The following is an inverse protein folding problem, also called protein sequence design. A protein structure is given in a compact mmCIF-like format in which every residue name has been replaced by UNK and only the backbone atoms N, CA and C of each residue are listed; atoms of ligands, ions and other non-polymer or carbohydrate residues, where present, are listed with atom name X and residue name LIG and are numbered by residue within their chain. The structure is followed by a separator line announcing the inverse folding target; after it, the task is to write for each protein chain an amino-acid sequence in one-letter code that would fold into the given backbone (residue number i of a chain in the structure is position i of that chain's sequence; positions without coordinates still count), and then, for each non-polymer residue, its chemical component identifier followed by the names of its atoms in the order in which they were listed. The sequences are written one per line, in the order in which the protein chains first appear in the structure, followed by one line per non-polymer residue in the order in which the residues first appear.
data_IF_489490195970
#
_entry.id   IF_489490195970
#
_cell.length_a   1.000
_cell.length_b   1.000
_cell.length_c   1.000
_cell.angle_alpha   90.00
_cell.angle_beta   90.00
_cell.angle_gamma   90.00
#
_symmetry.space_group_name_H-M   'P 1'
#
loop_
_entity.id
_entity.type
_entity.pdbx_description
1 polymer ?
#
# COMPACT_ATOMS: atom_id res chain seq x y z
N UNK A 1 -14.23 16.72 -1.45
CA UNK A 1 -14.27 15.15 -0.42
C UNK A 1 -13.80 15.32 0.89
N UNK A 2 -12.53 15.72 0.74
CA UNK A 2 -11.80 15.40 2.24
C UNK A 2 -12.05 16.76 3.16
N UNK A 3 -12.37 17.75 2.68
CA UNK A 3 -12.72 19.08 3.42
C UNK A 3 -14.34 18.49 3.96
N UNK A 4 -15.11 17.98 3.53
CA UNK A 4 -16.24 17.68 4.23
C UNK A 4 -16.39 16.58 4.63
N UNK A 5 -15.83 15.86 4.96
CA UNK A 5 -15.54 14.23 5.54
C UNK A 5 -14.88 15.03 6.84
N UNK A 6 -13.43 15.24 6.74
CA UNK A 6 -12.45 15.90 7.64
C UNK A 6 -12.73 16.92 8.67
N UNK A 7 -14.03 18.11 7.83
CA UNK A 7 -14.21 19.54 8.05
C UNK A 7 -12.69 20.21 7.79
N UNK A 8 -13.64 21.26 6.95
CA UNK A 8 -12.57 22.32 6.24
C UNK A 8 -11.13 22.79 7.06
N UNK A 9 -11.31 23.03 8.36
CA UNK A 9 -10.59 23.71 8.94
C UNK A 9 -9.78 22.92 10.41
N UNK A 10 -10.13 21.41 10.08
CA UNK A 10 -9.80 20.64 11.01
C UNK A 10 -7.81 20.74 10.70
N UNK A 11 -7.07 20.92 11.87
CA UNK A 11 -5.48 20.92 11.66
C UNK A 11 -5.28 19.18 11.00
N UNK A 12 -4.57 19.63 10.30
CA UNK A 12 -3.95 17.99 10.45
C UNK A 12 -2.50 18.16 10.15
N UNK A 13 -1.52 17.86 10.97
CA UNK A 13 0.26 17.55 11.14
C UNK A 13 0.55 17.08 9.67
N UNK A 14 0.37 16.25 9.11
CA UNK A 14 1.27 14.98 8.88
C UNK A 14 0.19 15.00 7.35
N UNK A 15 0.54 14.97 6.27
CA UNK A 15 0.33 14.35 4.95
C UNK A 15 1.24 13.06 4.46
N UNK A 16 1.20 12.44 4.22
CA UNK A 16 1.80 11.32 2.94
C UNK A 16 1.45 11.38 1.52
N UNK A 17 2.31 11.54 0.59
CA UNK A 17 1.89 11.66 -1.06
C UNK A 17 2.93 10.43 -1.10
N UNK A 18 1.89 9.65 -2.32
CA UNK A 18 2.84 8.88 -2.62
C UNK A 18 1.85 8.00 -3.43
N UNK A 19 2.74 6.45 -3.47
CA UNK A 19 1.80 5.26 -4.64
C UNK A 19 1.01 4.73 -4.00
N UNK A 20 -0.13 4.21 -4.32
CA UNK A 20 -0.74 2.96 -3.66
C UNK A 20 -0.44 1.74 -2.97
N UNK A 21 1.25 1.65 -2.41
CA UNK A 21 1.18 0.70 -1.92
C UNK A 21 1.07 0.60 -0.71
N UNK A 22 0.79 -0.76 -0.47
CA UNK A 22 0.10 -1.73 0.91
C UNK A 22 0.39 -0.68 2.00
N UNK A 23 1.56 -1.26 2.07
CA UNK A 23 2.09 -0.47 3.65
C UNK A 23 1.54 0.94 3.86
N UNK A 24 1.16 1.62 3.11
CA UNK A 24 0.95 3.61 2.66
C UNK A 24 -0.15 3.54 4.02
N UNK A 25 -1.15 2.71 3.73
CA UNK A 25 -2.43 2.52 4.85
C UNK A 25 -1.96 2.26 6.55
N UNK A 26 -0.73 1.64 6.83
CA UNK A 26 -0.37 2.05 8.13
C UNK A 26 0.27 3.07 8.40
N UNK A 27 1.26 2.90 7.56
CA UNK A 27 2.35 4.65 7.76
C UNK A 27 1.14 6.08 7.58
N UNK A 28 0.07 6.23 7.02
CA UNK A 28 -1.06 7.09 7.60
C UNK A 28 -1.88 6.89 8.58
N UNK A 29 -2.18 5.72 9.30
CA UNK A 29 -2.94 5.61 10.33
C UNK A 29 -1.83 5.54 11.16
N UNK A 30 -0.62 5.16 11.72
CA UNK A 30 0.26 5.29 12.58
C UNK A 30 1.07 6.50 13.24
N UNK A 31 1.19 7.03 11.69
CA UNK A 31 1.53 8.76 11.84
C UNK A 31 0.39 10.03 11.80
N UNK A 32 -0.90 9.40 11.79
CA UNK A 32 -1.78 10.08 11.92
C UNK A 32 -1.87 11.51 10.74
N UNK A 33 -1.60 10.36 9.18
CA UNK A 33 -1.39 11.52 8.28
C UNK A 33 -2.53 11.38 7.54
N UNK A 34 -2.93 12.96 6.72
CA UNK A 34 -3.82 11.97 5.52
C UNK A 34 -3.04 11.67 4.44
N UNK A 35 -3.90 11.04 3.51
CA UNK A 35 -2.70 10.51 1.94
C UNK A 35 -3.43 10.92 1.05
N UNK A 36 -2.27 11.51 0.20
CA UNK A 36 -2.92 12.44 -1.00
C UNK A 36 -1.85 11.60 -1.82
N UNK A 37 -3.14 10.88 -3.08
CA UNK A 37 -2.23 9.67 -4.10
C UNK A 37 -1.76 10.65 -5.03
N UNK A 38 -0.50 9.92 -5.81
CA UNK A 38 0.44 10.79 -6.68
C UNK A 38 0.32 10.14 -8.53
N UNK A 39 -1.02 8.65 -8.45
CA UNK A 39 -1.00 8.23 -9.10
C UNK A 39 -2.67 7.60 -8.93
N UNK A 40 -3.00 7.30 -10.22
CA UNK A 40 -4.33 6.74 -10.62
C UNK A 40 -4.44 5.59 -11.59
N UNK A 41 -5.00 4.69 -11.64
CA UNK A 41 -5.44 3.72 -12.68
C UNK A 41 -6.20 3.98 -13.37
N UNK A 42 -5.98 3.64 -14.74
CA UNK A 42 -6.91 3.89 -16.19
C UNK A 42 -7.63 2.51 -16.63
N UNK A 43 -8.31 1.97 -16.81
CA UNK A 43 -8.39 0.77 -17.74
C UNK A 43 -8.41 1.72 -19.19
N UNK A 44 -7.82 1.26 -19.93
CA UNK A 44 -7.55 1.80 -21.71
C UNK A 44 -7.65 0.98 -22.83
N UNK A 45 -7.91 0.80 -23.80
CA UNK A 45 -8.04 0.46 -24.76
C UNK A 45 -7.00 0.35 -26.31
N UNK A 46 -6.59 1.58 -25.97
CA UNK A 46 -5.50 2.39 -27.04
C UNK A 46 -4.68 3.28 -26.44
N UNK A 47 -3.24 3.29 -26.95
CA UNK A 47 -2.05 4.39 -26.18
C UNK A 47 -2.91 6.01 -26.65
N UNK A 48 -3.48 5.69 -27.31
CA UNK A 48 -3.83 7.40 -27.90
C UNK A 48 -5.02 7.71 -26.80
N UNK A 49 -6.02 7.25 -26.19
CA UNK A 49 -6.48 7.01 -25.12
C UNK A 49 -5.92 7.98 -23.94
N UNK A 50 -5.18 7.08 -23.55
CA UNK A 50 -3.95 7.28 -22.37
C UNK A 50 -2.89 8.81 -22.95
N UNK A 51 -2.73 8.96 -24.40
CA UNK A 51 -2.32 10.06 -24.41
C UNK A 51 -3.05 11.32 -24.77
N UNK A 52 -4.30 11.69 -24.72
CA UNK A 52 -5.26 12.42 -24.87
C UNK A 52 -5.71 12.70 -23.22
N UNK A 53 -5.76 11.70 -22.05
CA UNK A 53 -5.56 11.85 -21.13
C UNK A 53 -4.59 12.86 -20.34
N UNK A 54 -3.08 12.39 -20.63
CA UNK A 54 -2.14 13.38 -19.89
C UNK A 54 -2.35 14.79 -20.92
N UNK A 55 -2.42 14.71 -22.25
CA UNK A 55 -2.31 16.00 -22.94
C UNK A 55 -3.14 16.74 -22.03
N UNK A 56 -4.57 16.46 -21.62
CA UNK A 56 -5.68 17.23 -20.91
C UNK A 56 -5.24 17.42 -20.10
N UNK A 57 -4.44 16.69 -18.99
CA UNK A 57 -4.13 16.82 -17.50
C UNK A 57 -2.86 17.92 -17.54
N UNK A 58 -1.90 17.52 -18.33
CA UNK A 58 -0.81 18.78 -18.84
C UNK A 58 -1.37 19.73 -19.03
N UNK A 59 -1.98 20.59 -20.24
CA UNK A 59 -3.14 21.56 -20.30
C UNK A 59 -3.25 22.28 -19.31
N UNK A 60 -3.89 21.78 -18.40
CA UNK A 60 -4.87 22.15 -17.37
C UNK A 60 -3.77 21.81 -15.67
N UNK A 61 -2.75 21.74 -15.76
CA UNK A 61 -1.95 21.66 -14.23
C UNK A 61 -1.20 20.35 -13.77
N UNK A 62 -1.69 19.53 -14.25
CA UNK A 62 -1.48 18.40 -13.84
C UNK A 62 -0.09 17.67 -14.59
N UNK A 63 1.35 18.04 -14.31
CA UNK A 63 1.98 17.63 -14.69
C UNK A 63 1.88 16.03 -14.44
N UNK A 64 2.10 15.19 -15.64
CA UNK A 64 1.83 14.03 -15.69
C UNK A 64 2.94 12.95 -16.80
N UNK A 65 3.10 11.38 -16.40
CA UNK A 65 3.52 10.68 -17.58
C UNK A 65 2.84 9.20 -16.85
N UNK A 66 2.94 8.45 -18.24
CA UNK A 66 2.18 7.41 -17.76
C UNK A 66 2.51 6.22 -18.10
N UNK A 67 2.66 4.86 -17.73
CA UNK A 67 3.38 3.63 -17.79
C UNK A 67 1.77 3.26 -18.50
N UNK A 68 1.52 2.34 -19.56
CA UNK A 68 0.51 1.69 -19.93
C UNK A 68 0.89 0.26 -20.66
N UNK A 69 0.45 -0.56 -19.57
CA UNK A 69 0.50 -2.23 -20.14
C UNK A 69 -0.66 -3.36 -19.90
N UNK A 70 -0.82 -4.18 -19.19
CA UNK A 70 -1.53 -4.90 -19.15
C UNK A 70 -1.48 -5.91 -17.40
N UNK A 71 -2.84 -5.87 -16.69
CA UNK A 71 -2.94 -6.52 -15.56
C UNK A 71 -3.39 -7.75 -14.89
N UNK A 72 -3.00 -8.11 -14.52
CA UNK A 72 -4.48 -9.92 -14.48
C UNK A 72 -5.49 -10.19 -13.73
N UNK A 73 -5.29 -8.45 -13.03
CA UNK A 73 -6.70 -8.30 -12.04
C UNK A 73 -7.68 -7.84 -12.96
N UNK A 74 -7.04 -6.96 -14.15
CA UNK A 74 -8.41 -6.38 -15.32
C UNK A 74 -8.44 -7.44 -16.97
N UNK A 75 -8.74 -8.22 -16.67
CA UNK A 75 -8.64 -9.20 -18.03
C UNK A 75 -9.41 -8.53 -19.12
N UNK A 76 -8.84 -8.35 -20.63
CA UNK A 76 -9.24 -7.99 -21.53
C UNK A 76 -9.16 -6.59 -22.04
N UNK A 77 -9.13 -5.82 -20.94
CA UNK A 77 -8.52 -4.38 -21.28
C UNK A 77 -6.88 -3.79 -20.77
N UNK A 78 -6.56 -3.15 -21.64
CA UNK A 78 -5.39 -2.21 -20.85
C UNK A 78 -5.48 -1.66 -20.08
N UNK A 79 -3.93 -1.32 -19.09
CA UNK A 79 -4.17 -0.79 -17.66
C UNK A 79 -3.10 0.08 -17.98
N UNK A 80 -3.33 1.54 -17.10
CA UNK A 80 -2.42 2.95 -17.58
C UNK A 80 -2.72 2.99 -16.06
N UNK A 81 -1.55 3.05 -15.26
CA UNK A 81 -0.84 4.03 -14.10
C UNK A 81 -0.71 5.65 -14.81
N UNK A 82 -1.32 6.66 -14.52
CA UNK A 82 -0.89 8.31 -14.40
C UNK A 82 -0.50 8.58 -13.22
N UNK A 83 0.80 9.14 -13.80
CA UNK A 83 1.80 9.15 -12.14
C UNK A 83 1.74 10.78 -12.49
N UNK A 84 1.57 11.74 -11.38
CA UNK A 84 1.52 13.62 -10.98
C UNK A 84 3.37 13.26 -10.95
N UNK A 85 3.75 14.48 -11.42
CA UNK A 85 5.27 15.00 -11.17
C UNK A 85 5.86 16.16 -9.97
N UNK A 86 4.44 16.51 -10.03
CA UNK A 86 4.46 17.66 -8.64
C UNK A 86 3.00 17.28 -8.14
N UNK A 87 2.71 18.19 -6.88
CA UNK A 87 1.76 18.31 -6.46
C UNK A 87 0.88 19.36 -6.72
N UNK A 88 -0.89 18.60 -7.44
CA UNK A 88 -1.75 19.68 -8.19
C UNK A 88 -2.41 20.94 -7.43
N UNK A 89 -2.39 21.92 -7.69
CA UNK A 89 -2.83 22.97 -6.73
C UNK A 89 -3.75 23.03 -5.70
N UNK A 90 -5.04 21.91 -6.28
CA UNK A 90 -5.87 21.49 -5.35
C UNK A 90 -5.55 20.89 -3.43
N UNK A 91 -4.13 19.98 -3.83
CA UNK A 91 -3.02 19.37 -2.90
C UNK A 91 -2.31 20.06 -2.00
N UNK A 92 -2.16 21.51 -2.50
CA UNK A 92 -1.42 22.43 -2.07
C UNK A 92 -2.53 23.32 -1.53
N UNK A 93 -3.58 23.86 -1.39
CA UNK A 93 -4.68 23.98 -0.96
C UNK A 93 -5.18 23.49 0.14
N UNK A 94 -5.14 21.78 0.07
CA UNK A 94 -5.32 21.05 0.99
C UNK A 94 -4.38 21.06 2.11
N UNK A 95 -2.97 21.65 1.76
CA UNK A 95 -1.66 21.43 3.06
C UNK A 95 -1.69 22.55 3.67
N UNK A 96 -2.51 23.92 2.95
CA UNK A 96 -2.86 25.36 3.85
C UNK A 96 -3.90 25.09 4.06
N UNK A 97 -5.09 24.61 4.12
CA UNK A 97 -5.83 24.44 4.86
C UNK A 97 -6.08 24.49 6.28
N UNK A 98 -5.75 22.63 6.14
CA UNK A 98 -5.27 21.78 7.06
C UNK A 98 -3.98 22.71 8.26
N UNK A 99 -3.37 23.28 7.33
CA UNK A 99 -1.67 23.92 8.45
C UNK A 99 -0.77 22.50 8.64
N UNK A 100 -1.07 22.23 7.70
CA UNK A 100 0.04 20.79 7.90
C UNK A 100 1.49 21.08 8.02
N UNK A 101 2.28 20.73 8.59
CA UNK A 101 3.59 21.06 8.99
C UNK A 101 4.44 19.75 8.62
N UNK A 102 4.09 18.88 8.05
CA UNK A 102 4.88 17.59 7.94
C UNK A 102 4.29 17.20 6.45
N UNK A 103 5.42 16.42 5.52
CA UNK A 103 4.87 15.93 3.87
C UNK A 103 5.58 15.48 3.71
N UNK A 104 5.44 13.75 3.64
CA UNK A 104 6.50 12.16 3.71
C UNK A 104 5.90 12.10 2.21
N UNK A 105 6.94 12.27 1.60
CA UNK A 105 6.59 11.22 0.06
C UNK A 105 7.23 9.74 0.33
N UNK A 106 6.15 8.87 -0.34
CA UNK A 106 6.29 7.35 0.33
C UNK A 106 6.71 6.79 -0.58
N UNK A 107 7.36 5.89 -0.94
CA UNK A 107 7.17 4.70 -2.55
C UNK A 107 8.70 4.17 -2.87
N UNK A 108 8.66 3.15 -3.59
CA UNK A 108 9.68 2.65 -4.18
C UNK A 108 10.75 3.43 -4.96
N UNK A 109 11.99 3.85 -4.71
CA UNK A 109 13.24 4.71 -5.04
C UNK A 109 13.43 4.94 -6.83
N UNK A 110 13.31 5.75 -7.76
CA UNK A 110 13.57 5.26 -8.92
C UNK A 110 14.19 3.83 -9.56
N UNK A 111 15.15 3.55 -8.76
CA UNK A 111 15.93 2.40 -9.03
C UNK A 111 15.80 1.28 -8.48
N UNK A 112 14.64 1.07 -7.67
CA UNK A 112 13.94 0.33 -7.41
C UNK A 112 13.12 -0.40 -8.38
N UNK A 113 13.30 -1.61 -9.25
CA UNK A 113 13.05 -2.16 -10.10
C UNK A 113 12.04 -3.08 -9.89
N UNK A 114 10.61 -3.51 -10.13
CA UNK A 114 10.03 -4.41 -9.70
C UNK A 114 9.30 -4.65 -11.33
N UNK A 115 7.80 -4.29 -11.77
CA UNK A 115 7.48 -4.19 -13.05
C UNK A 115 7.97 -2.79 -13.96
N UNK A 116 9.23 -3.00 -14.51
CA UNK A 116 9.91 -1.78 -14.82
C UNK A 116 10.41 -1.84 -16.65
N UNK A 117 10.05 -3.15 -16.80
CA UNK A 117 11.02 -3.00 -18.42
C UNK A 117 9.89 -2.23 -19.61
N UNK A 118 10.20 -1.50 -20.21
CA UNK A 118 9.29 -1.01 -21.43
C UNK A 118 9.97 -0.20 -22.19
N UNK A 119 8.63 0.45 -23.05
CA UNK A 119 9.53 1.03 -24.41
C UNK A 119 8.63 2.49 -24.56
N UNK A 120 9.62 3.72 -24.69
CA UNK A 120 8.56 4.67 -24.91
C UNK A 120 7.83 5.24 -25.99
N UNK A 121 6.89 5.03 -26.20
CA UNK A 121 5.82 5.88 -27.35
C UNK A 121 6.55 7.25 -28.11
N UNK A 122 6.84 6.93 -29.26
CA UNK A 122 7.71 8.15 -29.72
C UNK A 122 6.23 9.00 -30.48
N UNK A 123 6.30 10.38 -30.15
CA UNK A 123 5.45 11.08 -31.21
C UNK A 123 6.20 12.21 -31.80
N UNK A 124 6.25 12.86 -32.48
CA UNK A 124 6.51 13.75 -33.21
C UNK A 124 7.35 15.32 -32.62
N UNK A 125 6.92 15.24 -31.28
CA UNK A 125 7.12 16.40 -30.07
C UNK A 125 8.20 15.48 -29.58
N UNK A 126 9.16 15.54 -29.96
CA UNK A 126 10.76 15.02 -29.03
C UNK A 126 10.78 15.30 -27.90
N UNK A 127 10.00 14.88 -26.72
CA UNK A 127 10.13 14.55 -25.40
C UNK A 127 11.65 14.24 -24.99
N UNK A 128 12.83 14.45 -24.61
CA UNK A 128 13.97 13.72 -24.46
C UNK A 128 14.40 13.59 -23.17
N UNK A 129 13.73 13.95 -22.03
CA UNK A 129 13.71 13.76 -20.93
C UNK A 129 13.06 12.43 -20.50
N UNK A 130 13.27 11.54 -20.26
CA UNK A 130 12.76 10.31 -19.50
C UNK A 130 11.18 10.57 -18.76
N UNK A 131 11.55 11.08 -17.56
CA UNK A 131 9.98 11.20 -17.08
C UNK A 131 9.06 12.28 -17.02
N UNK A 132 9.67 12.99 -18.32
CA UNK A 132 9.17 14.35 -18.64
C UNK A 132 7.12 14.33 -18.84
N UNK A 133 6.64 15.82 -18.31
CA UNK A 133 5.15 15.93 -18.96
C UNK A 133 4.77 15.00 -20.22
N UNK A 134 3.75 14.69 -20.50
CA UNK A 134 3.21 14.28 -21.13
C UNK A 134 3.95 12.37 -22.38
N UNK A 135 5.41 12.01 -21.74
CA UNK A 135 5.69 11.06 -21.70
C UNK A 135 4.96 9.64 -21.69
N UNK A 136 4.88 8.69 -22.41
CA UNK A 136 4.26 7.47 -22.64
C UNK A 136 5.01 6.35 -22.29
N UNK A 137 4.99 5.37 -21.69
CA UNK A 137 5.92 3.94 -21.68
C UNK A 137 4.73 3.08 -21.97
N UNK A 138 5.06 2.15 -23.28
CA UNK A 138 4.48 0.86 -22.88
C UNK A 138 5.34 -0.56 -21.92
N UNK A 139 4.93 -0.74 -21.07
CA UNK A 139 4.95 -1.92 -19.72
C UNK A 139 5.21 -2.94 -20.38
N UNK A 140 6.30 -4.11 -20.45
CA UNK A 140 5.80 -5.49 -20.77
C UNK A 140 6.06 -5.98 -19.52
N UNK A 141 4.93 -6.83 -18.83
CA UNK A 141 5.47 -7.21 -17.06
C UNK A 141 5.92 -8.61 -17.02
N UNK A 142 6.16 -9.12 -18.62
CA UNK A 142 6.98 -10.13 -18.71
C UNK A 142 8.06 -10.17 -19.66
N UNK A 143 9.02 -9.07 -19.62
CA UNK A 143 10.12 -8.37 -19.83
C UNK A 143 10.42 -8.41 -21.75
N UNK A 144 8.81 -8.36 -22.09
CA UNK A 144 9.28 -8.50 -23.27
C UNK A 144 8.61 -9.35 -24.21
N UNK A 145 8.05 -10.56 -23.57
CA UNK A 145 8.52 -11.73 -24.56
C UNK A 145 7.44 -11.81 -25.22
N UNK A 146 7.46 -12.82 -26.01
CA UNK A 146 6.33 -13.00 -27.31
C UNK A 146 4.83 -13.26 -26.41
N UNK A 147 4.35 -13.67 -25.50
CA UNK A 147 4.10 -13.64 -24.26
C UNK A 147 2.95 -11.97 -24.11
N UNK A 148 3.84 -11.07 -23.96
CA UNK A 148 3.85 -9.68 -23.55
C UNK A 148 3.03 -9.02 -24.51
N UNK A 149 3.69 -9.12 -25.97
CA UNK A 149 3.22 -8.78 -27.16
C UNK A 149 2.11 -9.25 -27.66
N UNK A 150 1.55 -10.03 -27.22
CA UNK A 150 0.68 -11.17 -27.78
C UNK A 150 -0.79 -10.31 -27.01
N UNK A 151 -0.31 -10.24 -25.52
CA UNK A 151 -1.26 -9.72 -24.35
C UNK A 151 -1.35 -8.36 -24.74
N UNK A 152 -0.52 -7.44 -24.95
CA UNK A 152 -0.64 -6.18 -25.45
C UNK A 152 -1.46 -5.98 -27.03
N UNK A 153 -1.17 -6.56 -27.83
CA UNK A 153 -1.76 -6.60 -28.83
C UNK A 153 -3.58 -6.99 -28.78
N UNK A 154 -3.71 -8.33 -27.98
CA UNK A 154 -4.99 -8.04 -27.53
C UNK A 154 -6.03 -7.43 -27.28
N UNK A 155 -5.53 -6.44 -26.46
CA UNK A 155 -6.06 -5.22 -25.43
C UNK A 155 -5.92 -4.12 -25.84
N UNK A 156 -4.48 -3.71 -26.76
CA UNK A 156 -4.67 -2.55 -27.19
C UNK A 156 -4.57 -2.08 -28.91
N UNK A 157 -5.72 -1.47 -29.48
CA UNK A 157 -6.34 -1.43 -30.73
C UNK A 157 -5.10 -0.96 -31.78
N UNK A 158 -4.39 0.10 -31.12
CA UNK A 158 -3.65 0.58 -31.77
C UNK A 158 -1.75 0.60 -31.82
N UNK A 159 -2.02 -0.94 -30.86
CA UNK A 159 -0.17 -1.34 -30.12
C UNK A 159 0.36 -1.33 -32.04
N UNK A 160 -0.06 -2.08 -33.02
CA UNK A 160 0.68 -2.28 -34.53
C UNK A 160 0.86 -1.02 -35.22
N UNK A 161 0.42 0.28 -34.79
CA UNK A 161 0.68 1.80 -34.93
C UNK A 161 1.55 2.56 -34.27
N UNK A 162 1.68 1.97 -33.05
CA UNK A 162 2.91 3.02 -32.16
C UNK A 162 4.43 2.61 -32.68
N UNK A 163 4.91 3.93 -32.76
CA UNK A 163 6.43 4.19 -32.89
C UNK A 163 6.64 3.79 -31.60
N UNK A 164 7.46 2.84 -31.21
CA UNK A 164 8.07 2.41 -30.03
C UNK A 164 9.86 2.90 -30.00
N UNK A 165 10.01 3.12 -29.01
CA UNK A 165 11.82 3.69 -28.84
C UNK A 165 12.40 2.13 -28.81
N UNK A 166 13.80 2.30 -28.01
CA UNK A 166 14.72 0.96 -27.56
C UNK A 166 13.43 0.38 -26.21
N UNK A 167 14.23 -0.73 -25.94
CA UNK A 167 13.70 -1.42 -24.41
C UNK A 167 14.51 -0.25 -23.59
N UNK A 168 14.14 -0.31 -22.36
CA UNK A 168 15.05 0.48 -20.87
C UNK A 168 14.08 0.00 -19.62
N UNK A 169 14.66 0.05 -18.51
CA UNK A 169 14.28 -0.23 -17.30
C UNK A 169 13.70 1.09 -16.70
N UNK A 170 12.81 1.02 -16.61
CA UNK A 170 11.86 2.69 -15.93
C UNK A 170 12.09 2.54 -14.39
N UNK A 171 11.42 3.34 -13.21
CA UNK A 171 10.86 3.19 -12.06
C UNK A 171 9.56 2.23 -12.06
N UNK A 172 9.78 1.10 -10.91
CA UNK A 172 8.62 0.41 -11.01
C UNK A 172 7.04 0.93 -11.23
N UNK A 173 6.01 0.13 -12.00
CA UNK A 173 5.26 1.47 -12.69
C UNK A 173 4.10 1.43 -11.53
N UNK A 174 3.76 0.37 -10.47
CA UNK A 174 2.70 0.79 -9.40
C UNK A 174 3.70 1.47 -8.64
N UNK A 175 4.63 1.01 -7.67
CA UNK A 175 5.13 1.66 -6.46
C UNK A 175 6.00 2.53 -6.64
N UNK A 176 6.72 2.81 -7.94
CA UNK A 176 7.78 3.50 -8.08
C UNK A 176 7.60 5.35 -7.85
N UNK A 177 8.44 5.92 -7.32
CA UNK A 177 8.75 7.73 -7.05
C UNK A 177 9.95 7.73 -7.78
N UNK A 178 9.46 8.39 -8.41
CA UNK A 178 11.52 9.03 -9.44
C UNK A 178 12.09 10.38 -9.03
N UNK A 179 12.92 10.39 -9.11
CA UNK A 179 13.68 11.48 -8.56
C UNK A 179 12.96 12.73 -8.73
N UNK A 180 12.87 13.17 -10.36
CA UNK A 180 12.32 14.13 -10.52
C UNK A 180 10.70 14.25 -9.58
N UNK A 181 9.92 12.91 -9.42
CA UNK A 181 8.89 13.73 -8.28
C UNK A 181 9.00 14.22 -6.77
N UNK A 182 10.66 13.28 -6.77
CA UNK A 182 10.89 14.04 -5.03
C UNK A 182 11.21 15.01 -4.88
N UNK A 183 12.32 15.88 -6.35
CA UNK A 183 12.62 16.95 -5.95
C UNK A 183 11.39 17.62 -6.24
N UNK A 184 10.45 17.78 -7.00
CA UNK A 184 9.53 18.73 -7.63
C UNK A 184 8.43 18.79 -6.33
N UNK A 185 7.84 17.56 -5.61
CA UNK A 185 6.72 17.74 -4.13
C UNK A 185 7.53 18.15 -3.09
N UNK A 186 8.67 17.98 -3.42
CA UNK A 186 9.42 18.37 -1.75
C UNK A 186 9.93 19.92 -1.96
N UNK A 187 10.09 20.02 -3.18
CA UNK A 187 10.15 22.33 -3.32
C UNK A 187 9.00 22.61 -3.61
N UNK A 188 8.09 21.90 -3.88
CA UNK A 188 6.44 22.79 -3.74
C UNK A 188 6.24 22.88 -2.50
N UNK A 189 6.23 21.32 -1.58
CA UNK A 189 5.75 21.37 -0.18
C UNK A 189 6.52 22.51 0.78
N UNK A 190 7.83 22.29 0.45
CA UNK A 190 8.91 23.36 0.84
C UNK A 190 8.33 25.14 0.92
N UNK A 191 7.77 25.07 -0.40
CA UNK A 191 7.77 26.63 -0.68
C UNK A 191 6.46 27.06 -0.33
N UNK A 192 5.62 26.22 0.88
CA UNK A 192 4.57 26.62 1.58
C UNK A 192 5.20 27.17 3.12
N UNK A 193 5.13 27.94 3.64
CA UNK A 193 5.64 28.71 5.10
C UNK A 193 5.24 27.91 6.16
N UNK A 194 6.66 26.95 6.62
CA UNK A 194 6.44 26.19 8.35
C UNK A 194 6.01 24.89 8.12
N UNK A 195 6.33 24.12 5.82
CA UNK A 195 6.21 23.23 5.90
C UNK A 195 7.58 22.17 5.60
N UNK A 196 7.80 21.03 6.28
CA UNK A 196 9.07 20.30 6.31
C UNK A 196 8.73 19.20 5.36
N UNK A 197 9.90 18.79 4.01
CA UNK A 197 9.62 17.78 3.34
C UNK A 197 10.12 16.55 3.78
N UNK A 198 9.56 15.49 3.73
CA UNK A 198 10.17 13.86 3.99
C UNK A 198 10.39 12.96 2.80
N UNK A 199 11.40 12.13 2.39
CA UNK A 199 11.00 11.10 1.91
C UNK A 199 11.69 10.26 2.41
N UNK A 200 10.49 9.02 2.38
CA UNK A 200 10.64 7.36 2.40
C UNK A 200 10.66 6.80 1.72
N UNK A 201 11.61 5.86 1.38
CA UNK A 201 11.84 5.13 0.20
C UNK A 201 13.19 3.92 0.42
N UNK A 202 12.92 3.00 -0.54
CA UNK A 202 14.35 2.06 -0.31
C UNK A 202 13.91 1.75 -2.30
N UNK A 203 14.95 1.09 -2.72
CA UNK A 203 14.95 0.17 -3.78
C UNK A 203 14.99 -1.17 -3.52
N UNK A 204 14.42 -1.63 -2.31
CA UNK A 204 13.84 -3.21 -1.75
C UNK A 204 12.53 -2.44 -1.82
N UNK A 205 11.44 -3.34 -2.78
CA UNK A 205 10.40 -3.69 -2.30
C UNK A 205 10.47 -3.85 -1.03
N UNK A 206 10.48 -4.99 -0.91
CA UNK A 206 10.50 -6.11 0.55
C UNK A 206 10.25 -5.26 1.76
N UNK A 207 11.40 -4.19 1.75
CA UNK A 207 11.78 -3.47 2.99
C UNK A 207 10.46 -2.60 3.38
N UNK A 208 9.44 -1.86 2.20
CA UNK A 208 8.40 -1.76 1.94
C UNK A 208 7.59 -2.11 2.68
N UNK A 209 6.86 -3.24 2.36
CA UNK A 209 6.05 -4.38 2.83
C UNK A 209 6.25 -4.71 4.67
N UNK A 210 7.47 -5.05 4.37
CA UNK A 210 7.45 -5.04 5.71
C UNK A 210 7.81 -3.87 6.97
N UNK A 211 8.17 -2.83 6.62
CA UNK A 211 8.15 -1.37 7.56
C UNK A 211 6.70 -1.52 8.10
N UNK A 212 5.54 -2.35 7.47
CA UNK A 212 4.04 -1.90 8.17
C UNK A 212 3.95 -3.25 9.45
N UNK A 213 4.71 -3.89 9.53
CA UNK A 213 4.85 -4.69 10.61
C UNK A 213 5.61 -3.61 12.20
N UNK A 214 6.71 -3.37 11.32
CA UNK A 214 7.62 -2.50 12.82
C UNK A 214 6.40 -0.88 13.30
N UNK A 215 6.07 -0.14 12.11
CA UNK A 215 4.86 1.01 12.42
C UNK A 215 3.94 0.08 13.37
N UNK A 216 3.58 -0.87 13.19
CA UNK A 216 2.26 -1.30 14.00
C UNK A 216 3.10 -1.68 15.60
N UNK A 217 4.21 -2.29 15.88
CA UNK A 217 4.46 -2.87 16.52
C UNK A 217 5.20 -1.72 17.63
N UNK A 218 5.80 -0.46 17.41
CA UNK A 218 6.07 0.44 17.71
C UNK A 218 4.86 1.22 18.06
N UNK A 219 3.48 1.76 17.15
CA UNK A 219 2.55 1.83 17.88
C UNK A 219 1.94 1.46 18.50
N UNK A 220 1.99 -0.15 18.89
CA UNK A 220 0.81 -0.82 20.02
C UNK A 220 2.34 -0.42 21.13
N UNK A 221 3.92 -0.11 21.10
CA UNK A 221 4.40 -0.36 22.27
C UNK A 221 4.57 1.23 22.98
N UNK A 222 3.96 2.74 22.15
CA UNK A 222 3.85 3.15 22.50
C UNK A 222 2.56 3.70 23.09
N UNK A 223 1.38 2.94 22.96
CA UNK A 223 0.12 3.01 23.29
C UNK A 223 -0.58 1.98 24.07
N UNK A 224 0.59 1.21 25.09
CA UNK A 224 0.22 0.20 25.59
C UNK A 224 -0.58 0.72 26.94
N UNK A 225 -0.28 1.82 27.41
CA UNK A 225 -1.31 2.39 28.13
C UNK A 225 -2.87 2.52 28.50
N UNK A 226 -3.04 2.19 27.56
CA UNK A 226 -4.47 3.09 26.57
C UNK A 226 -4.94 1.50 25.99
N UNK A 227 -4.24 0.62 25.40
CA UNK A 227 -4.52 -0.94 24.73
C UNK A 227 -4.63 -1.30 26.44
N UNK A 228 -5.65 -2.34 26.41
CA UNK A 228 -5.82 -3.63 27.30
C UNK A 228 -4.72 -5.06 26.85
N UNK A 229 -3.57 -5.05 27.93
CA UNK A 229 -3.15 -6.52 27.36
C UNK A 229 -3.84 -7.55 26.81
N UNK A 230 -3.11 -8.54 25.87
CA UNK A 230 -2.32 -8.65 25.21
C UNK A 230 -1.74 -7.67 24.37
N UNK A 231 -0.65 -7.26 24.64
CA UNK A 231 -0.26 -6.21 23.59
C UNK A 231 0.25 -6.96 22.02
N UNK A 232 0.50 -8.13 21.65
CA UNK A 232 0.94 -8.50 20.55
C UNK A 232 0.25 -10.10 20.67
N UNK A 233 -1.35 -10.17 20.41
CA UNK A 233 -1.80 -11.51 20.30
C UNK A 233 -1.54 -11.99 19.29
N UNK A 234 -1.34 -11.87 18.28
CA UNK A 234 -0.78 -12.87 17.11
C UNK A 234 -0.48 -12.06 15.48
N UNK A 235 -0.64 -12.44 14.34
CA UNK A 235 -0.35 -12.66 13.14
C UNK A 235 -1.49 -12.49 12.13
N UNK A 236 -1.54 -11.08 11.65
CA UNK A 236 -2.54 -11.19 10.40
C UNK A 236 -1.76 -11.14 9.13
N UNK A 237 -2.17 -11.93 8.49
CA UNK A 237 -1.69 -12.45 6.89
C UNK A 237 -2.62 -11.02 6.44
N UNK A 238 -2.33 -10.14 5.32
CA UNK A 238 -3.28 -9.36 4.55
C UNK A 238 -2.44 -9.26 3.40
N UNK A 239 -3.08 -10.05 2.39
CA UNK A 239 -3.23 -9.64 0.98
C UNK A 239 -3.12 -8.25 0.45
N UNK A 240 -2.71 -8.09 -0.56
CA UNK A 240 -2.23 -6.70 -1.13
C UNK A 240 -3.52 -5.52 -1.08
N UNK A 241 -3.43 -4.86 -0.47
CA UNK A 241 -4.73 -3.95 -0.35
C UNK A 241 -5.70 -4.22 0.74
N UNK A 242 -6.08 -5.21 1.18
CA UNK A 242 -6.86 -5.91 2.21
C UNK A 242 -7.02 -5.43 3.89
N UNK A 243 -6.11 -4.48 3.83
CA UNK A 243 -5.89 -4.48 5.85
C UNK A 243 -6.36 -3.09 6.38
N UNK A 244 -6.29 -3.49 7.69
CA UNK A 244 -7.35 -2.43 8.43
C UNK A 244 -6.35 -2.14 9.28
N UNK A 245 -5.33 -1.28 9.42
CA UNK A 245 -4.29 -0.68 10.78
C UNK A 245 -5.11 -0.46 11.98
N UNK A 246 -5.67 0.43 11.84
CA UNK A 246 -5.82 0.46 13.54
C UNK A 246 -7.15 -0.40 14.15
N UNK A 247 -7.81 -1.34 13.86
CA UNK A 247 -8.16 -2.17 13.98
C UNK A 247 -7.35 -3.58 14.49
N UNK A 248 -6.22 -3.56 13.37
CA UNK A 248 -5.18 -4.72 13.49
C UNK A 248 -4.53 -4.08 15.04
N UNK A 249 -3.70 -3.02 15.06
CA UNK A 249 -2.80 -2.54 16.41
C UNK A 249 -3.82 -2.61 17.52
N UNK A 250 -5.27 -2.19 17.28
CA UNK A 250 -5.93 -2.05 18.38
C UNK A 250 -6.32 -3.67 19.64
N UNK A 251 -6.47 -5.03 18.41
CA UNK A 251 -6.47 -6.27 18.73
C UNK A 251 -4.82 -6.45 19.05
N UNK A 252 -4.48 -5.73 18.54
CA UNK A 252 -2.48 -6.42 18.86
C UNK A 252 -2.23 -7.62 17.80
N UNK A 253 -2.79 -7.37 16.44
CA UNK A 253 -2.29 -8.36 15.14
C UNK A 253 -1.31 -7.75 14.64
N UNK A 254 -0.31 -8.07 14.48
CA UNK A 254 0.96 -7.76 13.79
C UNK A 254 0.95 -8.23 12.30
N UNK A 255 0.76 -6.63 11.32
CA UNK A 255 0.51 -7.57 10.15
C UNK A 255 1.66 -8.18 9.04
N UNK A 256 1.64 -9.09 8.43
CA UNK A 256 2.13 -9.77 7.76
C UNK A 256 1.42 -9.40 6.17
N UNK A 257 2.36 -8.73 5.42
CA UNK A 257 2.03 -7.79 3.95
C UNK A 257 2.61 -8.95 3.05
N UNK A 258 1.82 -9.36 2.16
CA UNK A 258 2.07 -9.72 0.46
C UNK A 258 1.80 -9.95 -0.24
N UNK A 259 2.06 -10.35 -1.27
CA UNK A 259 1.33 -10.18 -2.98
C UNK A 259 1.42 -11.65 -2.83
N UNK A 260 -0.53 -11.66 -3.71
CA UNK A 260 -1.32 -12.95 -3.69
C UNK A 260 -0.45 -13.89 -4.41
N UNK A 261 0.19 -13.73 -5.46
CA UNK A 261 0.49 -14.58 -6.26
C UNK A 261 2.23 -15.43 -5.41
N UNK A 262 2.61 -15.07 -4.70
CA UNK A 262 3.60 -15.76 -3.69
C UNK A 262 3.48 -16.85 -3.03
N UNK A 263 4.59 -18.15 -3.08
CA UNK A 263 4.28 -19.03 -2.57
C UNK A 263 3.84 -19.11 -0.96
N UNK A 264 2.91 -19.94 -0.22
CA UNK A 264 2.26 -19.98 0.80
C UNK A 264 3.52 -20.47 2.01
N UNK A 265 4.56 -21.37 1.43
CA UNK A 265 5.62 -21.55 2.05
C UNK A 265 6.60 -20.53 2.37
N UNK A 266 6.69 -19.61 1.05
CA UNK A 266 7.51 -18.33 1.22
C UNK A 266 7.52 -17.27 2.28
N UNK A 267 5.87 -16.69 2.07
CA UNK A 267 5.29 -15.92 2.90
C UNK A 267 5.03 -16.67 4.51
N UNK A 268 4.89 -17.54 4.47
CA UNK A 268 4.83 -17.91 5.85
C UNK A 268 6.44 -18.37 6.52
N UNK A 269 7.27 -18.94 5.91
CA UNK A 269 9.10 -18.76 6.42
C UNK A 269 9.39 -16.82 6.84
N UNK A 270 8.51 -16.06 6.13
CA UNK A 270 8.48 -14.79 6.40
C UNK A 270 8.59 -14.58 8.08
N UNK A 271 7.56 -15.27 8.76
CA UNK A 271 7.36 -15.19 10.26
C UNK A 271 8.36 -15.56 10.90
N UNK A 272 9.59 -16.67 10.33
CA UNK A 272 10.70 -17.04 11.19
C UNK A 272 11.75 -15.73 10.84
N UNK A 273 12.15 -15.81 9.58
CA UNK A 273 12.64 -14.71 8.71
C UNK A 273 13.06 -13.72 9.15
N UNK A 274 12.37 -12.45 9.41
CA UNK A 274 11.93 -11.35 9.73
C UNK A 274 10.67 -10.96 10.83
N UNK A 275 9.45 -11.63 10.68
CA UNK A 275 8.64 -10.82 11.42
C UNK A 275 9.17 -11.66 13.28
N UNK A 276 9.41 -12.41 13.33
CA UNK A 276 9.49 -13.04 14.50
C UNK A 276 10.95 -11.69 15.17
N UNK A 277 12.24 -12.15 14.36
CA UNK A 277 13.15 -11.01 14.81
C UNK A 277 12.26 -9.47 15.37
N UNK A 278 11.71 -8.65 14.30
CA UNK A 278 10.82 -7.97 14.72
C UNK A 278 9.92 -7.82 16.08
N UNK A 279 9.76 -8.75 16.11
CA UNK A 279 8.22 -8.76 17.47
C UNK A 279 9.64 -8.99 18.65
N UNK A 280 10.57 -9.81 18.67
CA UNK A 280 11.53 -10.15 19.67
C UNK A 280 12.14 -8.53 20.01
N UNK A 281 12.56 -7.67 19.02
CA UNK A 281 13.12 -5.56 19.41
C UNK A 281 12.01 -4.92 20.20
N UNK A 282 10.79 -5.59 20.33
CA UNK A 282 10.00 -4.74 20.83
C UNK A 282 9.05 -5.40 21.83
N UNK A 283 8.90 -6.55 21.91
CA UNK A 283 8.45 -7.22 22.71
C UNK A 283 9.04 -9.40 23.21
N UNK A 284 9.81 -8.97 23.44
CA UNK A 284 10.78 -10.38 23.72
C UNK A 284 9.89 -11.10 24.48
N UNK A 285 9.50 -11.28 25.26
CA UNK A 285 8.64 -11.99 26.23
C UNK A 285 6.98 -13.03 25.31
N UNK A 286 7.05 -12.07 24.08
CA UNK A 286 6.09 -12.96 23.60
C UNK A 286 6.67 -13.38 22.27
N UNK A 287 7.95 -13.42 21.44
CA UNK A 287 8.51 -14.13 20.37
C UNK A 287 8.29 -15.99 20.42
N UNK A 288 8.85 -16.42 21.67
CA UNK A 288 8.93 -17.99 21.44
C UNK A 288 7.78 -18.99 21.92
N UNK A 289 6.57 -17.82 22.25
CA UNK A 289 5.32 -18.06 22.12
C UNK A 289 4.61 -17.59 21.05
N UNK A 290 4.87 -16.78 19.75
CA UNK A 290 4.07 -16.54 18.87
C UNK A 290 3.21 -17.21 18.24
N UNK A 291 3.73 -18.76 17.91
CA UNK A 291 2.48 -19.63 17.24
C UNK A 291 1.72 -20.30 18.22
N UNK A 292 1.64 -20.18 19.80
CA UNK A 292 0.44 -20.37 20.47
C UNK A 292 -0.73 -19.31 20.30
N UNK A 293 -0.22 -17.60 19.93
CA UNK A 293 -1.31 -16.80 19.13
C UNK A 293 -2.34 -17.32 18.07
N UNK A 294 -2.89 -16.13 18.33
CA UNK A 294 -4.00 -16.20 16.95
C UNK A 294 -3.21 -15.85 16.27
N UNK A 295 -3.30 -16.50 14.44
CA UNK A 295 -3.44 -16.36 13.29
C UNK A 295 -4.46 -15.85 12.27
N UNK A 296 -4.92 -14.68 11.89
CA UNK A 296 -5.70 -14.44 10.61
C UNK A 296 -5.39 -14.33 9.20
N UNK A 297 -5.95 -15.49 8.74
CA UNK A 297 -5.58 -15.36 6.93
C UNK A 297 -6.40 -14.50 6.30
N UNK A 298 -6.32 -13.26 6.17
CA UNK A 298 -7.21 -12.50 5.37
C UNK A 298 -7.00 -12.31 4.14
N UNK A 299 -6.99 -13.48 3.33
CA UNK A 299 -6.56 -13.46 2.15
C UNK A 299 -7.62 -14.36 1.35
N UNK A 300 -8.18 -13.78 -0.15
CA UNK A 300 -8.59 -14.58 -0.91
C UNK A 300 -7.98 -15.81 -1.73
N UNK A 301 -6.10 -15.66 -1.87
CA UNK A 301 -6.16 -16.41 -2.87
C UNK A 301 -5.15 -17.44 -1.33
N UNK A 302 -5.37 -18.96 -1.66
CA UNK A 302 -3.68 -19.42 -1.02
C UNK A 302 -4.20 -19.86 0.01
N UNK A 303 -5.41 -19.64 0.73
CA UNK A 303 -5.68 -19.23 2.30
C UNK A 303 -5.44 -20.76 2.78
N UNK A 304 -5.95 -21.64 2.00
CA UNK A 304 -6.25 -23.24 2.76
C UNK A 304 -4.33 -23.51 2.28
N UNK A 305 -3.63 -22.89 1.80
CA UNK A 305 -2.08 -23.76 1.94
C UNK A 305 -1.46 -22.40 3.24
N UNK A 306 -1.64 -21.80 3.17
CA UNK A 306 -1.24 -20.54 4.37
C UNK A 306 -1.75 -20.97 5.72
N UNK A 307 -2.76 -22.19 5.26
CA UNK A 307 -3.30 -23.34 6.88
C UNK A 307 -2.60 -23.99 7.02
N UNK A 308 -2.05 -25.04 6.24
CA UNK A 308 -1.46 -26.10 6.21
C UNK A 308 0.02 -25.87 6.64
N UNK A 309 0.37 -24.53 5.99
CA UNK A 309 2.18 -24.63 6.33
C UNK A 309 2.36 -24.02 8.13
N UNK A 310 1.36 -23.49 8.10
CA UNK A 310 1.12 -22.79 9.89
C UNK A 310 0.90 -24.21 10.83
N UNK A 311 -0.15 -25.21 10.29
CA UNK A 311 -0.58 -25.91 10.68
C UNK A 311 0.87 -26.55 10.97
N UNK A 312 1.72 -27.17 9.98
CA UNK A 312 3.42 -27.59 10.12
C UNK A 312 4.66 -27.22 10.49
N UNK A 313 4.18 -26.31 10.78
CA UNK A 313 5.02 -25.24 11.75
C UNK A 313 4.80 -25.18 13.09
N UNK A 314 3.31 -26.13 13.50
CA UNK A 314 3.29 -26.30 14.81
C UNK A 314 1.91 -25.07 15.50
N UNK A 315 1.27 -24.52 14.66
CA UNK A 315 0.23 -23.66 15.31
C UNK A 315 -0.73 -24.58 15.52
N UNK A 316 -1.70 -24.46 16.38
CA UNK A 316 -2.74 -24.97 16.74
C UNK A 316 -3.90 -24.80 15.95
N UNK A 317 -4.89 -25.61 15.20
CA UNK A 317 -5.83 -25.05 14.10
C UNK A 317 -7.17 -24.33 14.94
N UNK A 318 -6.91 -24.11 16.13
CA UNK A 318 -7.97 -23.24 17.01
C UNK A 318 -7.64 -21.77 16.95
N UNK A 319 -6.00 -21.83 16.55
CA UNK A 319 -5.74 -20.46 16.44
C UNK A 319 -5.62 -19.96 15.55
N UNK A 320 -6.13 -20.24 14.30
CA UNK A 320 -6.30 -20.23 12.58
C UNK A 320 -7.30 -20.01 12.74
N UNK A 321 -7.79 -18.63 12.23
CA UNK A 321 -8.99 -18.25 11.54
C UNK A 321 -8.71 -17.68 10.14
N UNK A 322 -9.80 -18.07 9.26
CA UNK A 322 -9.37 -17.90 7.68
C UNK A 322 -11.05 -16.90 7.69
N UNK A 323 -10.51 -16.08 6.23
CA UNK A 323 -11.50 -14.90 5.86
C UNK A 323 -12.19 -15.84 4.93
N UNK A 324 -13.50 -16.01 4.88
CA UNK A 324 -14.45 -16.71 4.20
C UNK A 324 -14.46 -16.12 2.93
N UNK A 325 -15.40 -14.89 2.60
CA UNK A 325 -15.72 -14.46 1.61
C UNK A 325 -14.54 -12.85 0.84
N UNK A 326 -14.96 -13.42 -0.58
CA UNK A 326 -14.49 -12.23 -1.14
C UNK A 326 -15.01 -10.87 -0.76
N UNK A 327 -14.09 -9.96 -1.17
CA UNK A 327 -14.11 -8.16 -0.40
C UNK A 327 -15.82 -7.70 -1.53
N UNK A 328 -17.36 -8.35 -1.07
CA UNK A 328 -18.09 -7.72 -1.16
C UNK A 328 -18.85 -7.31 0.37
N UNK A 329 -18.71 -5.50 0.61
CA UNK A 329 -19.47 -5.59 1.69
C UNK A 329 -21.04 -5.75 0.88
N UNK A 330 -21.56 -6.86 1.58
CA UNK A 330 -22.82 -6.84 1.33
C UNK A 330 -23.67 -6.91 3.22
N UNK A 331 -24.67 -5.72 3.23
CA UNK A 331 -25.31 -5.64 4.39
C UNK A 331 -26.63 -6.59 4.04
N UNK A 332 -26.62 -7.33 3.92
CA UNK A 332 -27.74 -8.46 3.68
C UNK A 332 -27.36 -10.13 3.98
N UNK A 333 -25.68 -9.55 3.85
CA UNK A 333 -25.28 -10.98 4.33
C UNK A 333 -25.80 -11.45 5.93
N UNK A 334 -26.63 -12.33 5.98
CA UNK A 334 -26.92 -12.63 7.40
C UNK A 334 -26.15 -13.83 8.39
N UNK A 335 -24.58 -13.89 7.34
CA UNK A 335 -23.92 -14.75 7.79
C UNK A 335 -23.96 -16.21 7.79
N UNK A 336 -24.61 -16.45 6.82
CA UNK A 336 -24.72 -17.90 5.41
C UNK A 336 -23.41 -18.66 6.36
N UNK A 337 -23.35 -19.83 7.19
CA UNK A 337 -22.61 -20.61 7.66
C UNK A 337 -22.37 -21.39 6.05
N UNK A 338 -20.83 -21.41 5.85
CA UNK A 338 -20.12 -23.02 4.90
C UNK A 338 -19.36 -23.44 6.17
N UNK A 339 -20.16 -25.03 6.09
CA UNK A 339 -18.97 -26.41 6.75
C UNK A 339 -17.81 -26.39 5.93
N UNK A 340 -16.41 -26.33 6.80
CA UNK A 340 -15.68 -26.70 6.11
C UNK A 340 -14.71 -27.27 7.20
N UNK A 341 -13.87 -28.53 6.90
CA UNK A 341 -13.42 -28.94 7.95
C UNK A 341 -14.46 -28.80 9.45
N UNK A 342 -15.31 -29.72 9.45
CA UNK A 342 -16.55 -29.61 10.95
C UNK A 342 -16.45 -28.08 11.46
N UNK A 343 -16.06 -26.88 10.81
CA UNK A 343 -16.08 -25.83 11.28
C UNK A 343 -17.21 -24.78 10.65
N UNK A 344 -18.46 -24.32 11.88
CA UNK A 344 -19.80 -23.42 10.97
C UNK A 344 -18.89 -21.88 11.06
N UNK A 345 -18.66 -21.66 9.81
CA UNK A 345 -17.53 -20.67 9.58
C UNK A 345 -18.91 -19.51 8.86
N UNK A 346 -18.97 -17.87 9.25
CA UNK A 346 -19.87 -16.98 8.43
C UNK A 346 -19.00 -16.42 6.80
N UNK A 347 -19.95 -16.19 6.40
CA UNK A 347 -19.68 -15.68 4.23
C UNK A 347 -19.57 -14.00 4.77
N UNK A 348 -18.68 -13.69 5.62
CA UNK A 348 -18.82 -11.86 5.37
C UNK A 348 -17.64 -12.37 5.46
N UNK A 349 -17.07 -10.74 4.58
CA UNK A 349 -16.04 -10.20 3.96
C UNK A 349 -15.42 -9.74 5.31
N UNK A 350 -13.60 -9.13 4.82
CA UNK A 350 -13.34 -8.81 5.93
C UNK A 350 -13.54 -7.64 7.16
N UNK A 351 -14.25 -6.82 6.32
CA UNK A 351 -14.13 -5.48 6.62
C UNK A 351 -15.75 -5.52 7.66
N UNK A 352 -16.67 -6.84 7.09
CA UNK A 352 -17.71 -7.09 8.20
C UNK A 352 -17.14 -7.99 8.79
N UNK A 353 -16.23 -8.43 9.15
CA UNK A 353 -15.76 -8.91 10.26
C UNK A 353 -14.83 -8.12 11.51
N UNK A 354 -14.39 -7.31 11.09
CA UNK A 354 -14.06 -6.45 11.72
C UNK A 354 -14.89 -5.34 12.37
N UNK A 355 -16.26 -5.12 11.64
CA UNK A 355 -16.96 -3.98 12.32
C UNK A 355 -17.70 -5.25 12.74
N UNK A 356 -17.76 -6.29 12.85
CA UNK A 356 -18.96 -7.32 13.69
C UNK A 356 -18.06 -6.95 15.10
N UNK A 357 -17.06 -7.44 14.89
CA UNK A 357 -16.06 -7.80 16.07
C UNK A 357 -16.19 -6.61 17.19
N UNK A 358 -15.88 -5.41 16.36
CA UNK A 358 -16.10 -3.85 16.94
C UNK A 358 -17.36 -3.85 17.57
N UNK A 359 -18.24 -3.92 16.93
CA UNK A 359 -19.81 -4.08 17.86
C UNK A 359 -20.27 -5.18 18.67
N UNK A 360 -19.99 -6.41 18.67
CA UNK A 360 -20.38 -7.35 19.47
C UNK A 360 -19.26 -8.09 20.53
N UNK A 361 -18.24 -7.00 20.15
CA UNK A 361 -17.21 -8.29 21.06
C UNK A 361 -16.66 -6.81 21.49
N UNK A 362 -16.01 -5.90 20.82
CA UNK A 362 -15.37 -4.88 21.52
C UNK A 362 -16.35 -3.91 22.36
N UNK A 363 -17.42 -3.38 21.57
CA UNK A 363 -18.39 -2.57 21.48
C UNK A 363 -17.58 -1.18 20.87
N UNK A 364 -18.41 -0.29 20.37
CA UNK A 364 -18.14 0.59 19.60
C UNK A 364 -17.82 1.85 20.21
N UNK A 365 -18.49 2.27 21.57
CA UNK A 365 -18.16 2.84 21.61
C UNK A 365 -16.73 3.01 22.77
N UNK A 366 -16.40 1.88 23.41
CA UNK A 366 -14.73 1.44 23.99
C UNK A 366 -13.62 1.83 23.02
N UNK A 367 -13.84 1.32 21.34
CA UNK A 367 -13.18 1.04 20.64
C UNK A 367 -13.04 2.30 20.04
N UNK A 368 -14.02 3.29 19.46
CA UNK A 368 -14.08 5.06 19.43
C UNK A 368 -13.09 5.56 20.77
N UNK A 369 -13.47 5.60 21.71
CA UNK A 369 -12.37 5.94 22.71
C UNK A 369 -11.14 5.77 23.06
N UNK A 370 -10.86 4.97 23.00
CA UNK A 370 -9.71 4.21 23.15
C UNK A 370 -8.52 4.73 21.88
N UNK A 371 -9.49 4.75 21.00
CA UNK A 371 -8.55 4.66 19.35
C UNK A 371 -8.32 6.52 19.72
N UNK A 372 -9.37 7.45 20.04
CA UNK A 372 -8.90 8.44 20.14
C UNK A 372 -8.14 9.33 20.90
N UNK A 373 -7.78 8.69 22.23
CA UNK A 373 -6.67 8.34 22.76
C UNK A 373 -5.49 8.22 22.71
N UNK A 374 -5.67 7.39 21.66
CA UNK A 374 -3.81 6.79 21.38
C UNK A 374 -3.23 7.95 20.42
N UNK A 375 -2.05 7.74 20.62
CA UNK A 375 -0.59 8.75 20.54
C UNK A 375 -0.48 8.29 19.22
N UNK A 376 -0.14 9.15 17.47
CA UNK A 376 0.50 8.55 16.60
C UNK A 376 2.01 8.66 17.09
N UNK A 377 2.85 8.25 16.21
CA UNK A 377 4.36 8.41 16.09
C UNK A 377 4.87 9.13 15.46
N UNK A 378 6.08 9.67 16.17
CA UNK A 378 6.72 10.71 16.02
C UNK A 378 7.84 10.69 14.86
N UNK A 379 8.28 11.64 14.47
CA UNK A 379 9.64 11.50 13.19
C UNK A 379 10.72 10.74 13.82
N UNK A 380 10.69 10.70 14.81
CA UNK A 380 12.06 10.14 15.65
C UNK A 380 11.63 8.56 15.73
N UNK A 381 10.90 8.54 16.40
CA UNK A 381 10.52 7.08 15.84
C UNK A 381 10.07 6.26 14.61
N UNK A 382 10.18 6.98 14.12
CA UNK A 382 9.63 6.90 12.14
C UNK A 382 11.50 6.58 11.40
N UNK A 383 12.69 7.48 12.44
CA UNK A 383 13.90 7.54 12.09
C UNK A 383 14.27 6.04 12.54
N UNK A 384 14.04 5.44 14.12
CA UNK A 384 14.21 4.09 14.44
C UNK A 384 14.01 3.01 13.51
N UNK A 385 12.61 3.59 12.91
CA UNK A 385 11.60 1.85 12.68
C UNK A 385 12.52 2.00 11.01
N UNK A 386 13.04 3.07 10.27
CA UNK A 386 13.79 3.06 9.30
C UNK A 386 15.06 1.93 9.12
N UNK A 387 15.74 2.57 10.44
CA UNK A 387 16.93 1.82 10.36
C UNK A 387 16.75 0.45 11.00
N UNK A 388 15.81 0.11 11.30
CA UNK A 388 15.49 -1.54 11.73
C UNK A 388 14.99 -1.89 10.93
N UNK A 389 14.25 -2.02 10.44
CA UNK A 389 13.66 -2.35 8.84
C UNK A 389 14.91 -2.92 8.29
N UNK A 390 16.35 -1.62 8.10
CA UNK A 390 16.93 -2.08 6.68
C UNK A 390 16.78 -1.61 5.78
N UNK A 391 17.47 -1.01 4.66
CA UNK A 391 17.51 -0.65 3.02
C UNK A 391 16.38 0.52 3.01
N UNK A 392 15.64 0.99 4.16
CA UNK A 392 14.91 2.16 4.35
C UNK A 392 15.39 3.24 4.33
N UNK A 393 15.47 4.93 3.18
CA UNK A 393 15.88 5.82 3.33
C UNK A 393 15.10 7.08 3.83
N UNK A 394 15.13 7.76 4.94
CA UNK A 394 14.46 8.88 5.56
C UNK A 394 15.46 10.17 5.45
N UNK A 395 15.11 10.94 4.05
CA UNK A 395 15.41 11.99 3.98
C UNK A 395 14.98 13.43 4.04
N UNK A 396 15.43 14.20 4.56
CA UNK A 396 14.91 15.57 5.01
C UNK A 396 15.40 16.67 3.91
N UNK A 397 14.27 17.39 2.92
CA UNK A 397 14.87 18.22 2.17
C UNK A 397 15.04 19.38 2.72
#
# INVERSE_FOLDING_TARGET
LYNSEIGAATKIKRVVVGTGIASVSYFATMMGAAYLPIHYLVSANSASEVQAILDYSNQNGYASYATLGYDGSMPGVGVAWIKLLDLPEEYKQFIKDHQVEEVYIYGVGQEGHGESYSRRVLTQNTITDEYAPGSLYILYTNFGSDADIDALKHRLYDYNQLKLGEGQYISDWESGIVDDQIANISGSAQAMANVKAYTIETDDMMALYNISSFLTLQYIKKNQSKLQAPFVNGVIFNEYLTNHPQYEAFVGYVPLLYWQFNSAASTVERIDGYLKPAIAGYFPDVVDHLYEGSFYLNSNMRRYEFYDELIARGVTSENIRIRQSVDKWNPEDDGETEEYLGRINHKIGSAEEFAYDIIERIGVQKYRNTVKSMEYLTLEELRTICAQVGNMRLVEH
#
